data_IF_355363130453
#
_entry.id   IF_355363130453
#
_cell.length_a   1.000
_cell.length_b   1.000
_cell.length_c   1.000
_cell.angle_alpha   90.00
_cell.angle_beta   90.00
_cell.angle_gamma   90.00
#
_symmetry.space_group_name_H-M   'P 1'
#
loop_
_entity.id
_entity.type
_entity.pdbx_description
1 polymer ?
#
# COMPACT_ATOMS: atom_id res chain seq x y z
N UNK A 1 -22.49 11.06 22.00
CA UNK A 1 -22.51 12.15 20.50
C UNK A 1 -21.41 11.11 19.72
N UNK A 2 -21.71 10.12 19.12
CA UNK A 2 -20.88 8.97 18.41
C UNK A 2 -20.02 9.46 16.95
N UNK A 3 -18.72 9.63 17.65
CA UNK A 3 -17.30 10.54 16.78
C UNK A 3 -17.01 9.73 15.69
N UNK A 4 -18.20 8.05 14.98
CA UNK A 4 -17.53 7.60 13.88
C UNK A 4 -18.29 7.64 12.37
N UNK A 5 -19.45 8.65 12.61
CA UNK A 5 -19.65 9.11 11.28
C UNK A 5 -18.74 10.15 10.67
N UNK A 6 -18.32 11.20 12.08
CA UNK A 6 -17.89 11.89 11.28
C UNK A 6 -16.10 11.53 10.74
N UNK A 7 -15.30 10.44 10.96
CA UNK A 7 -14.34 9.86 10.74
C UNK A 7 -14.02 9.76 9.65
N UNK A 8 -15.28 9.18 8.67
CA UNK A 8 -15.01 8.67 6.95
C UNK A 8 -15.38 9.43 6.52
N UNK A 9 -16.16 11.19 6.69
CA UNK A 9 -16.12 11.96 5.61
C UNK A 9 -14.85 12.56 5.68
N UNK A 10 -13.93 12.87 6.06
CA UNK A 10 -12.39 12.94 5.83
C UNK A 10 -11.10 12.09 5.36
N UNK A 11 -12.11 10.77 5.16
CA UNK A 11 -11.25 9.90 4.42
C UNK A 11 -11.68 9.82 2.97
N UNK A 12 -12.54 9.68 2.38
CA UNK A 12 -13.12 10.19 1.14
C UNK A 12 -13.23 11.46 0.41
N UNK A 13 -12.60 12.35 0.85
CA UNK A 13 -12.35 14.13 -0.17
C UNK A 13 -11.39 14.03 -0.70
N UNK A 14 -10.35 13.05 -0.75
CA UNK A 14 -8.94 12.88 -1.40
C UNK A 14 -8.88 12.53 -2.74
N UNK A 15 -9.90 11.95 -3.34
CA UNK A 15 -10.08 11.33 -4.80
C UNK A 15 -10.83 11.53 -5.51
N UNK A 16 -11.76 12.64 -5.71
CA UNK A 16 -12.71 13.01 -6.26
C UNK A 16 -11.93 14.75 -6.85
N UNK A 17 -11.19 14.99 -7.40
CA UNK A 17 -10.68 16.10 -7.88
C UNK A 17 -10.40 15.83 -9.73
N UNK A 18 -11.75 15.45 -10.10
CA UNK A 18 -11.21 15.69 -11.24
C UNK A 18 -12.87 16.16 -12.32
N UNK A 19 -12.59 17.34 -12.83
CA UNK A 19 -13.87 17.53 -13.72
C UNK A 19 -15.90 17.69 -13.22
N UNK A 20 -16.07 18.77 -12.51
CA UNK A 20 -17.19 19.75 -12.77
C UNK A 20 -17.08 20.58 -13.69
N UNK A 21 -17.25 21.46 -14.68
CA UNK A 21 -18.01 22.01 -15.25
C UNK A 21 -19.13 22.41 -14.73
N UNK A 22 -19.04 23.90 -14.12
CA UNK A 22 -20.08 24.26 -13.19
C UNK A 22 -21.44 25.17 -14.58
N UNK A 23 -22.83 24.19 -13.82
CA UNK A 23 -23.69 25.21 -14.27
C UNK A 23 -24.35 25.67 -12.74
N UNK A 24 -24.21 26.57 -12.31
CA UNK A 24 -25.11 27.34 -12.05
C UNK A 24 -26.06 27.66 -12.43
N UNK A 25 -27.50 27.38 -11.97
CA UNK A 25 -28.64 27.14 -12.15
C UNK A 25 -29.46 27.65 -11.31
N UNK A 26 -29.80 28.72 -10.75
CA UNK A 26 -30.72 29.49 -10.03
C UNK A 26 -32.11 28.51 -10.10
N UNK A 27 -32.79 27.94 -9.13
CA UNK A 27 -33.68 27.16 -9.24
C UNK A 27 -35.11 28.47 -8.48
N UNK A 28 -35.63 29.12 -8.46
CA UNK A 28 -37.03 29.95 -8.45
C UNK A 28 -38.11 28.49 -9.03
N UNK A 29 -38.94 28.19 -8.18
CA UNK A 29 -39.96 27.78 -8.26
C UNK A 29 -40.59 26.09 -8.36
N UNK A 30 -41.06 25.57 -7.52
CA UNK A 30 -41.73 23.87 -8.46
C UNK A 30 -41.31 23.50 -9.01
N UNK A 31 -40.81 22.03 -8.90
CA UNK A 31 -40.87 21.02 -9.74
C UNK A 31 -41.93 20.18 -10.24
N UNK A 32 -42.45 20.26 -11.14
CA UNK A 32 -43.96 19.67 -11.75
C UNK A 32 -42.94 18.38 -11.54
N UNK A 33 -42.03 17.76 -11.10
CA UNK A 33 -41.74 16.33 -10.80
C UNK A 33 -42.15 15.42 -10.09
N UNK A 34 -42.71 14.08 -10.31
CA UNK A 34 -42.99 13.40 -9.39
C UNK A 34 -41.30 13.31 -8.72
N UNK A 35 -41.42 12.95 -7.35
CA UNK A 35 -40.31 12.29 -6.26
C UNK A 35 -39.11 11.43 -7.11
N UNK A 36 -38.11 11.24 -7.10
CA UNK A 36 -37.33 9.75 -7.11
C UNK A 36 -36.04 9.91 -6.81
N UNK A 37 -36.11 8.74 -5.82
CA UNK A 37 -34.75 8.71 -5.05
C UNK A 37 -33.68 7.65 -6.40
N UNK A 38 -32.99 8.01 -5.94
CA UNK A 38 -31.46 7.77 -6.99
C UNK A 38 -30.53 7.00 -6.04
N UNK A 39 -29.95 6.00 -5.73
CA UNK A 39 -28.91 4.96 -5.19
C UNK A 39 -28.31 3.77 -6.09
N UNK A 40 -27.03 4.58 -5.99
CA UNK A 40 -25.83 3.61 -6.89
C UNK A 40 -25.68 2.14 -5.96
N UNK A 41 -25.63 2.25 -5.15
CA UNK A 41 -25.62 0.91 -4.46
C UNK A 41 -26.58 0.13 -3.46
N UNK A 42 -26.93 -0.76 -4.22
CA UNK A 42 -27.84 -2.04 -3.75
C UNK A 42 -27.81 -2.83 -2.81
N UNK A 43 -25.93 -3.21 -2.75
CA UNK A 43 -25.63 -4.20 -2.00
C UNK A 43 -24.40 -3.58 -1.40
N UNK A 44 -24.90 -4.32 0.06
CA UNK A 44 -23.62 -4.01 1.15
C UNK A 44 -22.85 -5.19 1.65
N UNK A 45 -21.67 -6.08 1.38
CA UNK A 45 -21.10 -6.95 1.85
C UNK A 45 -19.78 -6.58 2.72
N UNK A 46 -20.68 -7.18 3.89
CA UNK A 46 -20.11 -6.67 5.48
C UNK A 46 -19.27 -8.29 6.28
N UNK A 47 -18.04 -7.69 6.97
CA UNK A 47 -17.24 -8.62 7.53
C UNK A 47 -18.12 -8.87 8.73
N UNK A 48 -17.56 -9.85 9.16
CA UNK A 48 -18.18 -10.43 10.57
C UNK A 48 -18.06 -9.46 12.15
N UNK A 49 -17.11 -8.88 11.68
CA UNK A 49 -17.01 -7.70 12.80
C UNK A 49 -18.05 -6.79 12.44
N UNK A 50 -18.77 -6.63 11.56
CA UNK A 50 -19.47 -5.13 11.37
C UNK A 50 -18.73 -3.88 11.16
N UNK A 51 -19.44 -2.64 11.94
CA UNK A 51 -18.86 -1.37 11.85
C UNK A 51 -19.81 -0.25 10.95
N UNK A 52 -19.30 0.84 10.89
CA UNK A 52 -20.49 1.76 10.09
C UNK A 52 -19.66 1.84 8.65
N UNK A 53 -21.18 2.04 7.97
CA UNK A 53 -21.56 2.46 6.64
C UNK A 53 -21.37 3.54 6.04
N UNK A 54 -21.93 3.79 4.77
CA UNK A 54 -22.15 5.17 4.48
C UNK A 54 -22.52 4.56 2.88
N UNK A 55 -24.41 5.30 2.84
CA UNK A 55 -24.92 4.66 1.54
C UNK A 55 -25.42 6.36 0.73
N UNK A 56 -24.54 6.65 -0.32
CA UNK A 56 -24.76 8.08 -1.11
C UNK A 56 -26.32 7.89 -1.38
N UNK A 57 -27.16 8.97 -1.72
CA UNK A 57 -28.47 8.85 -2.41
C UNK A 57 -28.23 10.48 -2.87
N UNK A 58 -29.35 10.45 -3.93
CA UNK A 58 -29.79 11.59 -4.25
C UNK A 58 -32.09 11.74 -4.37
N UNK A 59 -32.27 12.76 -4.21
CA UNK A 59 -33.79 12.79 -4.09
C UNK A 59 -33.85 13.80 -5.77
N UNK A 60 -34.40 12.99 -6.95
CA UNK A 60 -34.93 13.62 -8.20
C UNK A 60 -36.32 14.48 -7.62
N UNK A 61 -36.31 16.07 -7.88
CA UNK A 61 -37.64 16.33 -7.56
C UNK A 61 -38.49 16.32 -6.00
N UNK A 62 -37.29 16.68 -5.11
CA UNK A 62 -37.96 16.44 -4.00
C UNK A 62 -38.01 17.86 -3.35
N UNK A 63 -38.78 17.42 -2.19
CA UNK A 63 -39.11 19.09 -1.73
C UNK A 63 -37.60 18.97 -0.69
N UNK A 64 -37.29 20.12 -0.84
CA UNK A 64 -36.11 20.96 -0.02
C UNK A 64 -36.30 20.83 1.80
N UNK A 65 -35.61 19.93 1.86
CA UNK A 65 -35.74 19.62 3.83
C UNK A 65 -36.36 19.01 4.25
N UNK A 66 -36.79 17.93 3.36
CA UNK A 66 -37.59 16.58 3.41
C UNK A 66 -36.99 15.55 3.30
N UNK A 67 -36.20 14.71 4.03
CA UNK A 67 -35.29 13.57 4.05
C UNK A 67 -36.34 12.06 3.99
N UNK A 68 -35.68 11.17 3.44
CA UNK A 68 -36.27 9.80 2.81
C UNK A 68 -36.47 9.75 4.08
N UNK A 69 -37.43 8.08 4.41
CA UNK A 69 -37.71 7.33 5.57
C UNK A 69 -36.82 6.83 5.28
N UNK A 70 -36.28 5.72 5.99
CA UNK A 70 -35.44 4.96 6.18
C UNK A 70 -35.90 3.74 7.00
N UNK A 71 -35.84 2.37 6.82
CA UNK A 71 -36.79 0.98 7.85
C UNK A 71 -35.55 -0.13 7.45
N UNK A 72 -34.78 -0.12 8.97
CA UNK A 72 -34.59 -2.04 8.13
C UNK A 72 -35.01 -2.51 9.76
N UNK A 73 -36.07 -3.86 9.37
CA UNK A 73 -36.33 -4.91 10.32
C UNK A 73 -34.99 -5.48 11.00
N UNK A 74 -34.05 -5.73 11.17
CA UNK A 74 -33.26 -6.14 12.05
C UNK A 74 -32.72 -5.32 12.73
N UNK A 75 -32.17 -6.44 13.78
CA UNK A 75 -32.30 -5.25 15.17
C UNK A 75 -30.23 -5.48 15.48
N UNK A 76 -29.54 -5.67 14.29
CA UNK A 76 -27.99 -5.94 13.77
C UNK A 76 -27.90 -4.91 12.93
N UNK A 77 -28.86 -3.93 12.73
CA UNK A 77 -28.31 -2.82 11.38
C UNK A 77 -28.88 -1.80 12.24
N UNK A 78 -28.60 -0.80 12.60
CA UNK A 78 -28.76 0.67 13.61
C UNK A 78 -28.59 1.79 12.35
N UNK A 79 -29.64 2.64 11.95
CA UNK A 79 -29.71 3.88 11.43
C UNK A 79 -29.12 4.26 12.17
N UNK A 80 -28.14 5.32 12.12
CA UNK A 80 -27.16 6.11 12.72
C UNK A 80 -28.21 7.40 12.48
N UNK A 81 -27.69 8.17 11.18
CA UNK A 81 -28.17 9.39 10.21
C UNK A 81 -28.37 8.85 8.86
N UNK A 82 -29.90 9.83 9.26
CA UNK A 82 -29.90 10.20 7.52
C UNK A 82 -29.60 11.83 7.08
N UNK A 83 -28.93 11.80 6.28
CA UNK A 83 -28.94 13.51 5.97
C UNK A 83 -29.20 13.96 3.99
N UNK A 84 -29.38 14.95 3.83
CA UNK A 84 -29.44 15.35 2.46
C UNK A 84 -29.14 14.66 1.53
N UNK A 85 -27.65 13.73 1.31
CA UNK A 85 -27.29 13.29 0.51
C UNK A 85 -26.59 11.79 0.86
N UNK A 86 -26.99 11.48 2.34
CA UNK A 86 -26.22 10.19 3.11
C UNK A 86 -27.44 9.68 4.08
N UNK A 87 -27.50 8.35 3.62
CA UNK A 87 -27.74 7.59 4.69
C UNK A 87 -26.82 6.64 5.56
N UNK A 88 -26.07 6.65 6.88
CA UNK A 88 -25.09 6.53 7.58
C UNK A 88 -26.15 5.36 8.65
N UNK A 89 -25.60 3.93 8.62
CA UNK A 89 -25.71 2.89 9.20
C UNK A 89 -24.77 2.14 9.83
N UNK A 90 -24.65 1.48 11.33
CA UNK A 90 -24.01 0.56 12.24
C UNK A 90 -24.23 -0.41 11.68
N UNK A 91 -23.45 -1.62 11.60
CA UNK A 91 -23.92 -3.17 10.93
C UNK A 91 -22.78 -3.72 12.73
N UNK A 92 -23.73 -3.92 13.45
CA UNK A 92 -23.44 -4.98 15.17
C UNK A 92 -22.67 -6.43 14.58
N UNK A 93 -21.51 -6.67 14.82
CA UNK A 93 -20.71 -8.20 14.74
C UNK A 93 -21.69 -9.18 14.84
N UNK A 94 -21.33 -9.96 13.93
CA UNK A 94 -22.25 -11.02 13.35
C UNK A 94 -21.82 -12.71 14.60
N UNK A 95 -21.95 -13.02 16.15
CA UNK A 95 -21.51 -13.99 16.86
C UNK A 95 -22.16 -15.16 16.38
N UNK A 96 -22.46 -15.26 15.03
CA UNK A 96 -23.20 -16.38 14.66
C UNK A 96 -22.00 -17.17 13.44
N UNK A 97 -22.01 -18.24 13.52
CA UNK A 97 -20.94 -19.23 12.66
C UNK A 97 -21.65 -18.95 11.07
N UNK A 98 -22.79 -18.70 10.92
CA UNK A 98 -23.62 -18.24 9.53
C UNK A 98 -23.97 -16.81 9.03
N UNK A 99 -23.52 -16.92 7.97
CA UNK A 99 -23.94 -15.34 6.91
C UNK A 99 -25.50 -14.99 7.14
N UNK A 100 -25.35 -13.60 7.73
CA UNK A 100 -27.10 -13.11 7.82
C UNK A 100 -27.07 -12.29 6.68
N UNK A 101 -28.06 -11.90 6.32
CA UNK A 101 -28.68 -10.48 5.18
C UNK A 101 -29.79 -9.79 5.69
N UNK A 102 -30.13 -9.02 5.50
CA UNK A 102 -30.87 -8.15 5.90
C UNK A 102 -31.43 -7.13 5.11
N UNK A 103 -32.50 -6.38 4.83
CA UNK A 103 -32.38 -5.65 3.59
C UNK A 103 -33.00 -3.78 4.55
N UNK A 104 -32.47 -2.92 4.05
CA UNK A 104 -32.90 -1.01 4.09
C UNK A 104 -33.38 -1.11 3.00
N UNK A 105 -34.72 -0.64 3.60
CA UNK A 105 -35.84 0.23 2.51
C UNK A 105 -35.79 1.53 2.79
N UNK A 106 -35.81 2.09 1.54
CA UNK A 106 -35.96 3.74 1.61
C UNK A 106 -36.96 4.06 1.10
N UNK A 107 -37.38 4.82 1.46
CA UNK A 107 -38.80 5.43 0.61
C UNK A 107 -39.41 7.42 0.45
N UNK A 108 -39.89 7.83 0.32
CA UNK A 108 -39.97 9.29 0.14
C UNK A 108 -41.14 9.28 -0.24
N UNK A 109 -41.90 10.47 0.66
CA UNK A 109 -42.96 10.59 0.14
C UNK A 109 -43.48 11.30 -0.92
N UNK A 110 -44.07 10.92 -1.81
CA UNK A 110 -44.98 11.46 -3.39
C UNK A 110 -44.02 10.53 -4.23
N UNK A 111 -42.72 9.73 -4.19
CA UNK A 111 -42.33 8.65 -4.80
C UNK A 111 -43.14 7.89 -5.01
N UNK A 112 -42.53 7.31 -6.49
CA UNK A 112 -43.69 6.33 -6.67
C UNK A 112 -43.07 4.52 -6.28
N UNK A 113 -41.70 4.65 -6.26
CA UNK A 113 -40.51 3.47 -5.53
C UNK A 113 -40.20 3.82 -4.69
N UNK A 114 -39.69 3.02 -3.89
CA UNK A 114 -38.97 2.59 -2.64
C UNK A 114 -37.94 1.73 -3.22
N UNK A 115 -36.69 2.27 -2.73
CA UNK A 115 -35.94 1.40 -2.83
C UNK A 115 -35.17 0.35 -1.80
N UNK A 116 -35.10 -0.93 -2.16
CA UNK A 116 -34.46 -2.29 -1.39
C UNK A 116 -32.99 -2.43 -1.42
N UNK A 117 -32.29 -2.29 -0.30
CA UNK A 117 -30.86 -2.44 -0.14
C UNK A 117 -30.88 -3.73 0.50
N UNK A 118 -29.89 -4.41 0.15
CA UNK A 118 -29.15 -5.82 0.63
C UNK A 118 -28.27 -5.48 1.65
N UNK A 119 -27.99 -5.33 2.77
CA UNK A 119 -26.82 -5.99 3.60
C UNK A 119 -26.50 -7.91 4.06
N UNK A 120 -25.61 -7.82 3.22
CA UNK A 120 -25.25 -9.47 3.66
C UNK A 120 -23.85 -9.40 4.50
N UNK A 121 -23.79 -9.79 5.80
CA UNK A 121 -23.05 -9.91 6.90
C UNK A 121 -22.35 -11.34 6.96
N UNK A 122 -20.92 -11.54 6.40
CA UNK A 122 -20.77 -13.10 6.40
C UNK A 122 -20.52 -13.14 8.25
N UNK A 123 -20.14 -14.22 8.28
CA UNK A 123 -20.32 -15.28 9.91
C UNK A 123 -18.53 -14.03 10.76
N UNK A 124 -18.74 -14.12 12.07
CA UNK A 124 -17.59 -13.80 12.49
C UNK A 124 -16.33 -14.80 12.31
N UNK A 125 -15.87 -14.68 11.99
CA UNK A 125 -14.49 -15.41 11.71
C UNK A 125 -13.56 -14.87 12.62
N UNK A 126 -13.79 -15.71 13.61
CA UNK A 126 -13.11 -15.79 15.02
C UNK A 126 -11.54 -15.70 15.10
N UNK A 127 -10.96 -14.71 15.13
CA UNK A 127 -9.27 -14.37 15.14
C UNK A 127 -8.76 -15.49 15.41
N UNK A 128 -8.78 -16.33 14.54
CA UNK A 128 -7.65 -17.79 14.35
C UNK A 128 -6.63 -17.34 14.34
N UNK A 129 -5.83 -16.21 13.77
CA UNK A 129 -4.72 -16.36 14.37
C UNK A 129 -4.44 -14.73 14.47
N UNK A 130 -3.21 -14.80 15.49
CA UNK A 130 -2.58 -13.32 15.90
C UNK A 130 -1.29 -13.16 15.30
N UNK A 131 -1.27 -11.79 14.69
CA UNK A 131 -0.13 -11.39 14.18
C UNK A 131 0.70 -10.24 14.51
N UNK A 132 1.49 -10.54 14.86
CA UNK A 132 2.33 -9.55 15.89
C UNK A 132 3.67 -9.09 14.87
N UNK A 133 4.09 -8.30 15.22
CA UNK A 133 5.35 -7.15 14.80
C UNK A 133 6.17 -7.05 15.74
N UNK A 134 7.11 -8.05 16.03
CA UNK A 134 8.20 -8.24 17.78
C UNK A 134 9.29 -7.33 17.69
N UNK A 135 10.09 -7.17 16.52
CA UNK A 135 10.92 -6.43 15.91
C UNK A 135 10.42 -5.50 14.44
N UNK A 136 10.65 -4.18 14.41
CA UNK A 136 10.42 -3.22 13.36
C UNK A 136 11.71 -2.32 13.14
N UNK A 137 12.57 -2.67 12.02
CA UNK A 137 13.58 -1.15 12.19
C UNK A 137 13.33 -0.75 10.43
N UNK A 138 13.78 0.29 10.01
CA UNK A 138 13.81 0.62 8.53
C UNK A 138 14.05 -0.23 7.71
N UNK A 139 14.85 -1.29 8.07
CA UNK A 139 15.43 -2.58 7.03
C UNK A 139 14.97 -4.19 7.26
N UNK A 140 14.75 -3.98 8.03
CA UNK A 140 13.58 -5.68 8.35
C UNK A 140 12.69 -5.46 9.64
N UNK A 141 12.15 -6.59 9.60
CA UNK A 141 11.26 -6.92 10.42
C UNK A 141 10.47 -8.67 10.74
N UNK A 142 10.58 -8.87 12.21
CA UNK A 142 10.08 -9.74 12.77
C UNK A 142 8.57 -10.30 12.47
N UNK A 143 7.82 -11.41 11.96
CA UNK A 143 6.72 -11.35 12.28
C UNK A 143 6.44 -12.69 12.53
N UNK A 144 5.32 -12.64 13.66
CA UNK A 144 5.18 -13.95 14.36
C UNK A 144 3.70 -13.78 14.42
N UNK A 145 3.61 -15.04 13.83
CA UNK A 145 2.26 -15.66 13.78
C UNK A 145 1.74 -16.75 14.63
N UNK A 146 0.83 -16.75 15.86
CA UNK A 146 0.25 -17.44 16.49
C UNK A 146 -0.99 -17.53 16.17
N UNK A 147 -1.87 -18.99 15.80
CA UNK A 147 -2.97 -19.93 15.61
C UNK A 147 -3.54 -20.26 17.22
N UNK A 148 -4.99 -19.83 17.23
CA UNK A 148 -5.75 -20.45 18.35
C UNK A 148 -5.06 -21.84 18.51
N UNK A 149 -5.34 -22.80 17.85
CA UNK A 149 -4.47 -24.02 18.27
C UNK A 149 -3.59 -24.51 17.63
N UNK A 150 -2.46 -25.37 17.87
CA UNK A 150 -1.25 -26.30 17.51
C UNK A 150 -1.23 -26.74 16.32
N UNK A 151 -3.03 -27.58 16.31
CA UNK A 151 -3.69 -28.24 14.93
C UNK A 151 -3.54 -27.75 14.03
N UNK A 152 -3.92 -26.44 13.84
CA UNK A 152 -3.96 -25.45 12.46
C UNK A 152 -3.03 -25.52 11.63
N UNK A 153 -3.08 -25.81 10.89
CA UNK A 153 -2.06 -26.22 9.37
C UNK A 153 -1.76 -24.98 8.61
N UNK A 154 -1.13 -24.00 8.64
CA UNK A 154 -1.34 -22.57 8.08
C UNK A 154 0.20 -22.53 7.18
N UNK A 155 0.06 -21.34 6.00
CA UNK A 155 1.01 -20.94 5.46
C UNK A 155 0.80 -19.38 5.71
N UNK A 156 2.08 -18.97 6.49
CA UNK A 156 1.94 -18.19 6.64
C UNK A 156 2.97 -16.66 5.36
N UNK A 157 2.55 -15.72 5.22
CA UNK A 157 3.44 -14.91 4.09
C UNK A 157 3.49 -13.75 4.50
N UNK A 158 4.86 -12.82 3.45
CA UNK A 158 4.13 -11.02 3.39
C UNK A 158 4.21 -11.04 2.10
N UNK A 159 3.83 -9.86 1.11
CA UNK A 159 3.92 -9.28 0.30
C UNK A 159 3.91 -7.79 0.40
N UNK A 160 4.76 -6.95 -0.63
CA UNK A 160 4.36 -6.05 -0.65
C UNK A 160 3.08 -5.00 -1.04
N UNK A 161 2.62 -4.10 -0.60
CA UNK A 161 1.66 -3.44 -0.88
C UNK A 161 1.41 -3.11 -2.16
N UNK A 162 2.54 -2.64 -2.85
CA UNK A 162 2.84 -2.23 -4.07
C UNK A 162 2.95 -3.05 -5.40
N UNK A 163 3.38 -4.57 -4.92
CA UNK A 163 3.10 -5.61 -5.71
C UNK A 163 1.87 -6.34 -5.85
N UNK A 164 0.95 -6.22 -4.54
CA UNK A 164 -0.47 -6.33 -4.47
C UNK A 164 -0.88 -5.62 -5.13
N UNK A 165 -1.27 -4.45 -5.29
CA UNK A 165 -2.00 -3.36 -6.02
C UNK A 165 -1.65 -3.45 -7.35
N UNK A 166 -0.38 -3.70 -7.38
CA UNK A 166 0.28 -4.08 -9.38
C UNK A 166 -0.36 -5.32 -10.41
N UNK A 167 -0.42 -6.28 -9.18
CA UNK A 167 -1.02 -7.65 -9.56
C UNK A 167 -1.88 -7.71 -9.72
N UNK A 168 -3.16 -6.68 -9.27
CA UNK A 168 -4.85 -6.41 -9.86
C UNK A 168 -5.39 -6.98 -8.67
N UNK A 169 -4.76 -8.02 -7.96
CA UNK A 169 -5.14 -8.44 -6.73
C UNK A 169 -6.35 -7.66 -6.24
N UNK A 170 -7.61 -8.13 -6.06
CA UNK A 170 -8.72 -7.03 -5.08
C UNK A 170 -9.16 -8.03 -4.39
N UNK A 171 -9.50 -9.41 -4.03
CA UNK A 171 -9.82 -10.39 -2.72
C UNK A 171 -8.27 -11.13 -2.32
N UNK A 172 -8.70 -11.69 -1.04
CA UNK A 172 -8.02 -12.32 -0.60
C UNK A 172 -8.44 -13.64 -1.16
N UNK A 173 -9.83 -14.25 -2.31
CA UNK A 173 -9.98 -15.54 -2.59
C UNK A 173 -8.63 -15.67 -4.15
N UNK A 174 -8.85 -14.00 -4.56
CA UNK A 174 -7.40 -14.13 -5.84
C UNK A 174 -6.14 -14.04 -5.17
N UNK A 175 -5.56 -13.42 -4.29
CA UNK A 175 -4.83 -13.68 -3.53
C UNK A 175 -3.93 -15.00 -3.06
N UNK A 176 -5.21 -15.65 -2.56
CA UNK A 176 -5.02 -16.93 -2.33
C UNK A 176 -4.69 -18.20 -3.66
N UNK A 177 -5.05 -17.76 -4.61
CA UNK A 177 -5.59 -18.50 -6.02
C UNK A 177 -4.32 -18.27 -6.65
N UNK A 178 -3.53 -16.90 -6.63
CA UNK A 178 -2.57 -16.31 -7.39
C UNK A 178 -1.34 -17.23 -6.12
N UNK A 179 -1.19 -17.12 -5.31
CA UNK A 179 0.10 -17.85 -4.65
C UNK A 179 -0.22 -19.57 -4.93
N UNK A 180 -1.19 -20.35 -4.82
CA UNK A 180 -1.28 -21.98 -5.15
C UNK A 180 -0.70 -21.79 -6.34
N UNK A 181 -1.22 -21.24 -7.12
CA UNK A 181 -0.77 -20.97 -8.72
C UNK A 181 0.83 -20.83 -9.16
N UNK A 182 1.09 -20.17 -8.43
CA UNK A 182 2.68 -20.23 -8.49
C UNK A 182 2.94 -21.73 -7.59
N UNK A 183 2.81 -22.09 -6.51
CA UNK A 183 3.10 -23.00 -5.98
C UNK A 183 3.26 -24.30 -6.66
N UNK A 184 2.09 -24.37 -7.05
CA UNK A 184 2.04 -25.45 -8.65
C UNK A 184 2.69 -25.67 -9.74
N UNK A 185 2.97 -24.25 -10.07
CA UNK A 185 4.13 -24.26 -11.31
C UNK A 185 5.59 -24.62 -10.44
N UNK A 186 5.79 -24.12 -9.06
CA UNK A 186 7.18 -24.82 -9.01
C UNK A 186 6.95 -26.25 -8.90
N UNK A 187 6.10 -26.82 -8.18
CA UNK A 187 5.80 -28.51 -7.85
C UNK A 187 6.03 -29.17 -8.90
N UNK A 188 5.34 -28.72 -10.18
CA UNK A 188 5.47 -28.99 -11.31
C UNK A 188 7.11 -29.32 -11.65
N UNK A 189 7.41 -28.01 -11.78
CA UNK A 189 8.86 -27.94 -12.67
C UNK A 189 9.55 -28.94 -11.70
N UNK A 190 9.77 -28.73 -10.26
CA UNK A 190 10.59 -29.83 -9.70
C UNK A 190 9.93 -31.28 -9.69
N UNK A 191 8.94 -31.68 -10.81
CA UNK A 191 8.25 -32.66 -10.73
C UNK A 191 7.70 -33.58 -9.42
N UNK A 192 7.64 -32.53 -8.49
CA UNK A 192 6.75 -33.13 -6.91
C UNK A 192 5.34 -32.82 -7.01
N UNK A 193 4.91 -33.42 -5.97
CA UNK A 193 3.11 -33.01 -5.84
C UNK A 193 3.52 -31.40 -4.81
N UNK A 194 2.11 -30.82 -5.00
CA UNK A 194 2.19 -29.30 -4.01
C UNK A 194 2.54 -29.79 -2.86
N UNK A 195 1.89 -30.79 -2.30
CA UNK A 195 2.37 -30.73 -0.37
C UNK A 195 3.44 -31.09 -0.12
N UNK A 196 4.38 -32.12 -1.04
CA UNK A 196 5.96 -32.60 -1.31
C UNK A 196 6.52 -30.60 -1.08
N UNK A 197 6.51 -30.04 -2.25
CA UNK A 197 6.99 -28.51 -2.40
C UNK A 197 6.61 -27.79 -1.00
N UNK A 198 5.52 -27.77 -0.94
CA UNK A 198 4.89 -26.84 0.46
C UNK A 198 5.89 -27.25 1.58
N UNK A 199 6.33 -28.66 2.11
CA UNK A 199 6.62 -29.36 3.12
C UNK A 199 8.13 -28.92 3.14
N UNK A 200 8.84 -29.55 1.58
CA UNK A 200 10.03 -29.37 1.57
C UNK A 200 10.80 -27.74 1.49
N UNK A 201 10.06 -26.96 1.66
CA UNK A 201 10.58 -25.49 1.32
C UNK A 201 10.02 -24.81 2.58
N UNK A 202 8.98 -26.03 3.30
CA UNK A 202 8.82 -25.15 4.96
C UNK A 202 7.57 -24.16 4.43
N UNK A 203 7.28 -24.00 3.73
CA UNK A 203 6.02 -23.14 3.50
C UNK A 203 4.91 -23.13 4.33
N UNK A 204 4.23 -24.56 4.66
CA UNK A 204 3.38 -25.12 5.70
C UNK A 204 3.80 -25.22 7.13
N UNK A 205 2.99 -24.48 8.14
CA UNK A 205 3.52 -24.45 9.49
C UNK A 205 2.33 -24.94 10.47
N UNK A 206 2.87 -25.04 11.75
CA UNK A 206 1.50 -25.27 12.35
C UNK A 206 2.09 -24.38 13.91
N UNK A 207 1.50 -24.44 14.56
CA UNK A 207 1.85 -23.49 16.23
C UNK A 207 2.10 -22.47 15.96
N UNK A 208 2.84 -21.57 16.66
CA UNK A 208 3.51 -20.04 16.85
C UNK A 208 4.54 -20.53 15.76
N UNK A 209 5.02 -19.39 14.88
CA UNK A 209 5.86 -19.16 13.86
C UNK A 209 6.11 -17.84 14.16
N UNK A 210 7.88 -17.79 14.30
CA UNK A 210 8.16 -16.52 14.05
C UNK A 210 9.47 -16.12 12.28
N UNK A 211 9.14 -15.35 11.48
CA UNK A 211 9.70 -15.26 10.45
C UNK A 211 10.39 -13.75 10.40
N UNK A 212 12.13 -13.68 10.18
CA UNK A 212 12.04 -12.43 9.87
C UNK A 212 12.92 -12.01 8.45
N UNK A 213 12.16 -11.13 8.30
CA UNK A 213 12.67 -10.19 6.99
C UNK A 213 13.70 -9.40 6.47
N UNK A 214 14.52 -9.53 6.12
CA UNK A 214 15.42 -8.42 6.30
C UNK A 214 15.89 -7.93 4.44
N UNK A 215 16.42 -7.30 4.11
CA UNK A 215 16.87 -6.55 3.00
C UNK A 215 15.54 -5.36 2.49
N UNK A 216 14.87 -5.26 3.44
CA UNK A 216 13.09 -4.96 3.33
C UNK A 216 13.62 -2.93 2.83
N UNK A 217 13.12 -2.34 1.97
CA UNK A 217 12.96 -1.20 1.49
C UNK A 217 12.26 -0.06 2.74
N UNK A 218 13.39 0.75 3.32
CA UNK A 218 12.75 2.22 4.28
C UNK A 218 11.55 2.63 3.95
N UNK A 219 10.01 2.43 4.62
CA UNK A 219 9.13 3.50 4.19
C UNK A 219 8.48 2.83 2.94
N UNK A 220 8.46 1.42 2.97
CA UNK A 220 8.11 0.87 1.82
C UNK A 220 7.14 0.32 3.33
N UNK A 221 5.41 -0.41 2.51
CA UNK A 221 4.51 -1.24 2.96
C UNK A 221 4.58 -2.30 2.70
N UNK A 222 3.89 -3.87 3.92
CA UNK A 222 3.99 -4.63 3.68
C UNK A 222 2.43 -5.39 4.04
N UNK A 223 1.95 -6.28 3.35
CA UNK A 223 1.18 -7.08 3.79
C UNK A 223 1.11 -8.22 4.62
N UNK A 224 1.57 -8.62 6.27
CA UNK A 224 1.83 -9.71 6.24
C UNK A 224 0.49 -10.62 6.57
N UNK A 225 0.14 -11.79 6.32
CA UNK A 225 -0.65 -12.35 6.39
C UNK A 225 -0.82 -14.06 6.12
N UNK A 226 -1.94 -14.63 6.76
CA UNK A 226 -1.87 -16.17 6.91
C UNK A 226 -3.57 -16.59 6.51
N UNK A 227 -3.19 -17.66 6.38
CA UNK A 227 -4.50 -18.54 6.21
C UNK A 227 -4.28 -19.96 6.64
N UNK A 228 -5.30 -20.59 7.07
CA UNK A 228 -5.43 -22.54 7.19
C UNK A 228 -5.62 -23.11 6.08
N UNK A 229 -4.27 -23.81 6.01
CA UNK A 229 -4.58 -25.22 4.66
C UNK A 229 -4.99 -26.89 5.30
N UNK A 230 -5.54 -27.63 4.16
CA UNK A 230 -4.94 -29.03 4.52
C UNK A 230 -4.81 -29.14 2.71
N UNK A 231 -3.87 -30.18 2.85
CA UNK A 231 -3.22 -30.17 1.54
C UNK A 231 -3.60 -32.26 1.19
N UNK A 232 -3.46 -32.90 0.12
CA UNK A 232 -3.96 -33.94 -0.37
C UNK A 232 -3.17 -33.97 -1.80
N UNK A 233 -2.11 -34.38 -1.87
CA UNK A 233 -1.37 -34.35 -2.84
C UNK A 233 -0.86 -32.90 -3.71
N UNK A 234 -1.93 -33.25 -4.65
CA UNK A 234 -1.85 -31.14 -5.67
C UNK A 234 -2.54 -30.63 -4.89
N UNK A 235 -4.06 -31.48 -4.30
CA UNK A 235 -5.33 -30.94 -4.10
C UNK A 235 -4.73 -30.23 -2.57
N UNK A 236 -5.47 -28.73 -2.26
CA UNK A 236 -6.09 -28.07 -0.83
C UNK A 236 -7.28 -27.73 -0.80
N UNK A 237 -7.23 -27.59 0.28
CA UNK A 237 -8.43 -26.64 0.64
C UNK A 237 -8.31 -25.71 1.87
N UNK A 238 -9.08 -24.48 1.66
CA UNK A 238 -9.07 -23.52 3.04
C UNK A 238 -9.38 -24.05 4.19
N UNK A 239 -8.68 -24.51 5.14
CA UNK A 239 -9.21 -24.37 6.43
C UNK A 239 -9.57 -23.56 7.48
N UNK A 240 -9.13 -22.87 7.24
CA UNK A 240 -9.18 -21.04 8.23
C UNK A 240 -9.26 -19.72 6.88
N UNK A 241 -9.78 -18.37 7.21
CA UNK A 241 -9.81 -17.61 6.32
C UNK A 241 -8.56 -16.64 6.05
N UNK A 242 -8.34 -15.98 5.48
CA UNK A 242 -7.19 -15.33 5.30
C UNK A 242 -7.33 -14.11 6.35
N UNK A 243 -6.00 -14.16 7.25
CA UNK A 243 -5.74 -13.27 8.41
C UNK A 243 -4.63 -12.26 7.65
N UNK A 244 -4.89 -10.85 8.24
CA UNK A 244 -3.86 -10.19 7.65
C UNK A 244 -3.80 -8.92 8.74
N UNK A 245 -2.53 -8.64 8.49
CA UNK A 245 -1.78 -7.08 9.37
C UNK A 245 -0.97 -6.08 8.27
N UNK A 246 -1.09 -4.91 8.17
CA UNK A 246 -0.40 -3.69 7.35
C UNK A 246 1.00 -3.57 8.14
N UNK A 247 1.90 -3.89 8.01
CA UNK A 247 2.84 -3.18 8.34
C UNK A 247 3.77 -2.18 7.33
N UNK A 248 3.80 -1.20 8.36
CA UNK A 248 4.51 0.36 7.52
C UNK A 248 5.90 0.29 8.31
N UNK A 249 7.15 0.19 7.24
CA UNK A 249 8.56 0.21 7.59
C UNK A 249 8.63 1.67 7.56
N UNK A 250 9.56 2.36 9.14
CA UNK A 250 9.70 2.96 9.07
C UNK A 250 10.91 3.81 8.00
N UNK A 251 10.77 5.04 8.07
CA UNK A 251 11.74 5.79 7.12
C UNK A 251 13.57 5.43 7.91
N UNK A 252 14.37 5.51 6.63
CA UNK A 252 15.91 5.61 7.44
C UNK A 252 16.21 6.68 7.77
N UNK A 253 16.36 6.96 8.96
CA UNK A 253 17.37 8.26 9.71
C UNK A 253 18.54 8.58 8.69
N UNK A 254 18.41 9.57 7.82
CA UNK A 254 19.58 9.99 7.30
C UNK A 254 20.57 10.95 7.78
N UNK A 255 21.99 10.52 8.47
CA UNK A 255 22.74 11.54 8.98
C UNK A 255 23.14 12.47 7.89
N UNK A 256 23.34 13.57 8.70
CA UNK A 256 24.34 14.79 7.72
C UNK A 256 25.24 14.30 7.69
N UNK A 257 26.13 14.78 5.78
CA UNK A 257 27.27 14.71 5.98
C UNK A 257 27.66 15.96 4.54
N UNK A 258 29.10 16.29 5.11
CA UNK A 258 29.60 17.49 3.59
C UNK A 258 30.35 16.31 2.66
N UNK A 259 30.25 16.97 1.37
CA UNK A 259 30.92 16.55 0.50
C UNK A 259 30.69 17.70 -0.06
N UNK A 260 31.96 18.41 -0.55
CA UNK A 260 32.79 19.53 -1.69
C UNK A 260 32.30 19.06 -2.69
N UNK A 261 31.48 19.39 -3.98
CA UNK A 261 31.17 19.53 -5.05
C UNK A 261 31.34 20.29 -6.08
N UNK A 262 32.55 20.75 -6.90
CA UNK A 262 32.90 21.53 -7.91
C UNK A 262 32.44 20.94 -9.53
N UNK A 263 31.74 21.99 -10.29
CA UNK A 263 31.61 21.25 -11.65
C UNK A 263 32.55 22.60 -12.56
N UNK A 264 33.09 21.75 -13.50
CA UNK A 264 34.00 22.27 -14.59
C UNK A 264 33.28 22.14 -15.90
N UNK A 265 32.21 23.09 -16.59
CA UNK A 265 32.56 22.86 -18.26
C UNK A 265 33.44 23.02 -18.76
N UNK A 266 33.65 21.94 -19.90
CA UNK A 266 34.91 21.66 -20.38
C UNK A 266 34.44 21.56 -21.71
N UNK A 267 33.42 21.85 -22.77
CA UNK A 267 32.86 22.75 -23.84
C UNK A 267 31.24 22.16 -23.90
N UNK A 268 30.45 22.59 -24.55
CA UNK A 268 29.33 22.47 -24.39
C UNK A 268 28.53 21.46 -24.26
N UNK A 269 28.84 19.98 -24.39
CA UNK A 269 28.54 18.96 -23.88
C UNK A 269 29.11 18.17 -22.95
N UNK A 270 30.64 18.80 -22.62
CA UNK A 270 31.13 18.24 -21.50
C UNK A 270 31.39 18.38 -20.17
N UNK A 271 31.33 17.84 -18.94
CA UNK A 271 31.49 17.95 -17.87
C UNK A 271 32.26 17.74 -17.06
N UNK A 272 33.07 18.00 -16.17
CA UNK A 272 33.42 17.19 -15.13
C UNK A 272 33.46 17.91 -13.88
N UNK A 273 33.35 16.65 -13.08
CA UNK A 273 32.38 16.74 -11.57
C UNK A 273 33.69 16.44 -10.72
N UNK A 274 33.86 16.84 -9.89
CA UNK A 274 35.13 16.95 -8.52
C UNK A 274 33.91 16.27 -7.15
N UNK A 275 34.33 15.71 -6.65
CA UNK A 275 33.70 15.00 -5.33
C UNK A 275 34.60 14.84 -4.28
N UNK A 276 34.65 15.92 -2.88
CA UNK A 276 35.57 15.21 -1.78
C UNK A 276 34.49 15.18 -0.72
N UNK A 277 34.85 13.94 -0.31
CA UNK A 277 33.75 14.02 1.14
C UNK A 277 34.95 14.37 2.21
N UNK A 278 34.48 15.25 3.36
CA UNK A 278 34.97 15.78 3.91
C UNK A 278 34.52 15.09 5.34
N UNK A 279 33.52 14.07 6.02
CA UNK A 279 32.31 13.67 6.85
C UNK A 279 32.53 12.32 6.55
N UNK A 280 32.34 12.33 5.36
CA UNK A 280 32.02 10.86 5.02
C UNK A 280 33.10 9.84 4.51
N UNK A 281 33.37 8.90 4.86
CA UNK A 281 34.74 7.65 5.08
C UNK A 281 34.26 6.30 3.92
N UNK A 282 33.00 6.51 3.77
CA UNK A 282 32.73 4.98 3.35
C UNK A 282 32.39 5.22 1.64
N UNK A 283 31.45 4.42 1.15
CA UNK A 283 31.31 4.56 -0.39
C UNK A 283 29.74 5.73 -0.51
N UNK A 284 30.02 6.21 -1.42
CA UNK A 284 28.78 7.16 -1.84
C UNK A 284 28.56 7.10 -3.44
N UNK A 285 27.58 7.09 -3.74
CA UNK A 285 26.45 7.62 -4.60
C UNK A 285 26.71 8.54 -5.42
N UNK A 286 26.64 8.95 -6.59
CA UNK A 286 26.48 10.38 -7.44
C UNK A 286 25.23 9.93 -8.08
N UNK A 287 23.91 10.69 -8.31
CA UNK A 287 23.22 10.89 -8.98
C UNK A 287 23.29 12.51 -9.96
N UNK A 288 23.28 12.63 -11.20
CA UNK A 288 23.53 13.57 -12.07
C UNK A 288 22.06 13.28 -12.93
N UNK A 289 20.94 14.61 -12.43
CA UNK A 289 19.57 14.21 -12.37
C UNK A 289 19.38 15.83 -13.71
N UNK A 290 19.01 15.74 -14.59
CA UNK A 290 18.58 16.96 -15.49
C UNK A 290 17.05 17.78 -14.99
N UNK A 291 17.36 19.16 -15.52
CA UNK A 291 16.02 19.81 -15.42
C UNK A 291 14.65 19.45 -15.68
N UNK A 292 14.42 18.52 -16.85
CA UNK A 292 13.57 18.00 -17.25
C UNK A 292 13.02 16.45 -16.22
N UNK A 293 14.02 16.39 -15.11
CA UNK A 293 13.42 15.45 -14.12
C UNK A 293 12.65 15.83 -13.29
N UNK A 294 11.68 14.97 -12.48
CA UNK A 294 10.45 15.10 -11.73
C UNK A 294 11.57 14.95 -10.42
N UNK A 295 12.95 14.28 -10.36
CA UNK A 295 13.79 14.58 -9.09
C UNK A 295 14.45 15.79 -9.09
N UNK A 296 14.12 16.79 -9.86
CA UNK A 296 14.93 18.08 -10.07
C UNK A 296 14.95 18.68 -8.67
N UNK A 297 15.62 19.76 -8.44
CA UNK A 297 14.77 20.77 -7.03
C UNK A 297 15.25 21.94 -7.57
N UNK A 298 14.98 23.33 -7.63
CA UNK A 298 15.49 24.56 -8.44
C UNK A 298 16.72 24.84 -6.86
N UNK A 299 17.62 25.59 -7.69
CA UNK A 299 18.97 26.34 -6.74
C UNK A 299 18.52 26.92 -5.51
N UNK A 300 18.73 26.75 -4.48
CA UNK A 300 18.47 27.40 -3.05
C UNK A 300 16.76 26.65 -2.47
N UNK A 301 16.47 25.93 -3.30
CA UNK A 301 15.38 25.08 -2.35
C UNK A 301 15.81 23.65 -1.54
N UNK A 302 15.90 23.23 -0.71
CA UNK A 302 15.86 22.18 0.06
C UNK A 302 15.21 21.07 -0.95
N UNK A 303 16.31 20.11 -1.06
CA UNK A 303 15.39 18.71 -1.12
C UNK A 303 14.43 18.04 -0.06
N UNK A 304 13.05 17.92 -0.87
CA UNK A 304 11.74 17.70 -0.23
C UNK A 304 11.96 16.13 0.04
N UNK A 305 11.12 15.91 1.42
CA UNK A 305 11.54 14.62 1.83
C UNK A 305 11.03 13.33 1.00
N UNK A 306 9.85 13.61 0.18
CA UNK A 306 9.34 13.01 -1.15
C UNK A 306 10.36 12.53 -1.90
N UNK A 307 11.05 13.43 -2.72
CA UNK A 307 12.73 13.64 -3.99
C UNK A 307 13.49 12.71 -3.27
N UNK A 308 14.19 12.93 -1.78
CA UNK A 308 14.99 11.82 -1.13
C UNK A 308 14.61 11.00 -1.06
N UNK A 309 13.42 10.34 -0.72
CA UNK A 309 12.24 9.01 -0.58
C UNK A 309 12.51 8.58 -1.86
N UNK A 310 11.82 9.44 -3.27
CA UNK A 310 12.25 8.68 -4.63
C UNK A 310 14.01 8.19 -5.03
N UNK A 311 14.36 9.14 -4.72
CA UNK A 311 16.34 8.81 -4.94
C UNK A 311 16.82 7.48 -4.01
N UNK A 312 16.32 7.61 -2.93
CA UNK A 312 16.17 6.78 -2.31
C UNK A 312 15.82 4.75 -2.87
N UNK A 313 14.82 4.74 -3.16
CA UNK A 313 13.97 4.19 -3.48
C UNK A 313 14.31 3.64 -5.18
N UNK A 314 14.93 4.27 -5.81
CA UNK A 314 15.84 4.00 -7.12
C UNK A 314 17.00 3.78 -6.84
N UNK A 315 17.98 4.03 -6.16
CA UNK A 315 19.14 3.59 -5.96
C UNK A 315 19.06 2.08 -5.59
N UNK A 316 17.89 2.03 -4.19
CA UNK A 316 18.00 0.88 -3.50
C UNK A 316 17.63 -0.46 -5.20
N UNK A 317 16.63 0.01 -5.59
CA UNK A 317 15.90 -1.32 -6.54
C UNK A 317 17.00 -0.98 -7.29
N UNK A 318 17.71 -0.28 -7.79
CA UNK A 318 19.17 -0.47 -9.14
C UNK A 318 20.35 -1.19 -8.13
N UNK A 319 20.02 -1.21 -7.09
CA UNK A 319 21.12 -2.22 -6.02
C UNK A 319 20.68 -3.08 -6.00
N UNK A 320 19.12 -3.83 -5.47
CA UNK A 320 18.78 -5.07 -5.60
C UNK A 320 18.74 -5.89 -6.95
N UNK A 321 18.62 -5.25 -8.04
CA UNK A 321 18.13 -5.68 -9.47
C UNK A 321 19.62 -6.47 -9.37
N UNK A 322 20.67 -5.42 -9.57
CA UNK A 322 21.98 -5.87 -10.02
C UNK A 322 22.22 -7.12 -8.95
N UNK A 323 22.00 -7.36 -7.81
CA UNK A 323 22.84 -8.33 -6.95
C UNK A 323 21.87 -9.40 -7.23
N UNK A 324 20.41 -9.41 -7.67
CA UNK A 324 19.92 -10.79 -8.17
C UNK A 324 20.80 -11.38 -9.34
N UNK A 325 21.80 -10.64 -10.23
CA UNK A 325 22.32 -11.29 -11.07
C UNK A 325 23.71 -11.85 -10.84
N UNK A 326 24.44 -11.04 -9.86
CA UNK A 326 25.75 -11.17 -9.21
C UNK A 326 25.34 -10.70 -7.42
N UNK A 327 25.54 -11.93 -6.84
CA UNK A 327 25.33 -11.44 -5.25
C UNK A 327 26.76 -11.36 -4.86
N UNK A 328 27.48 -10.12 -5.31
CA UNK A 328 28.56 -9.72 -4.86
C UNK A 328 28.12 -8.47 -4.33
N UNK A 329 28.15 -7.78 -3.11
CA UNK A 329 28.01 -6.30 -2.33
C UNK A 329 28.83 -5.32 -3.02
N UNK A 330 29.88 -6.07 -2.50
CA UNK A 330 31.66 -5.20 -2.69
C UNK A 330 31.57 -5.16 -4.02
N UNK A 331 31.83 -6.12 -4.72
CA UNK A 331 31.76 -5.62 -6.62
C UNK A 331 30.97 -4.33 -6.83
N UNK A 332 29.46 -4.75 -6.19
CA UNK A 332 28.74 -3.89 -6.50
C UNK A 332 28.96 -2.21 -6.26
N UNK A 333 29.45 -2.31 -4.74
CA UNK A 333 30.15 -1.00 -4.59
C UNK A 333 31.22 -0.70 -4.76
N UNK A 334 31.63 -1.07 -5.38
CA UNK A 334 33.09 -0.99 -6.32
C UNK A 334 33.02 -0.51 -7.59
N UNK A 335 32.17 -0.84 -8.56
CA UNK A 335 31.28 -0.26 -10.07
C UNK A 335 30.56 0.64 -10.06
N UNK A 336 29.57 0.35 -8.75
CA UNK A 336 28.31 1.74 -8.93
C UNK A 336 28.64 2.64 -8.04
N UNK A 337 29.50 2.65 -6.97
CA UNK A 337 29.63 3.98 -6.13
C UNK A 337 31.20 3.94 -5.84
N UNK A 338 31.58 5.25 -5.30
CA UNK A 338 32.84 5.89 -5.05
C UNK A 338 33.08 6.12 -3.56
N UNK A 339 35.03 6.03 -3.75
CA UNK A 339 35.13 6.21 -2.16
C UNK A 339 36.32 7.08 -2.47
N UNK A 340 36.56 7.86 -1.27
CA UNK A 340 37.37 9.35 -1.24
C UNK A 340 37.43 10.41 -2.34
N UNK A 341 38.20 11.02 -2.54
CA UNK A 341 38.43 11.89 -3.93
C UNK A 341 38.22 11.55 -5.11
N UNK A 342 37.32 11.80 -6.19
CA UNK A 342 36.45 11.49 -7.28
C UNK A 342 36.47 12.57 -8.54
N UNK A 343 36.79 12.37 -9.75
CA UNK A 343 37.05 13.39 -10.78
C UNK A 343 36.15 12.56 -12.05
N UNK A 344 34.86 13.11 -12.23
CA UNK A 344 33.83 12.27 -13.32
C UNK A 344 33.90 12.99 -14.42
N UNK A 345 33.77 12.94 -14.94
CA UNK A 345 34.10 13.56 -16.65
C UNK A 345 33.15 12.79 -17.47
N UNK A 346 31.93 13.69 -17.62
CA UNK A 346 30.48 12.97 -18.56
C UNK A 346 30.46 13.78 -19.50
N UNK A 347 29.34 13.49 -20.74
CA UNK A 347 29.04 14.01 -21.84
C UNK A 347 27.27 14.06 -21.39
N UNK A 348 26.43 15.21 -21.25
CA UNK A 348 25.37 15.52 -21.37
C UNK A 348 24.63 16.05 -22.07
N UNK A 349 23.28 16.05 -22.51
CA UNK A 349 22.90 17.29 -23.12
C UNK A 349 22.74 18.44 -22.72
N UNK A 350 22.58 19.72 -23.81
CA UNK A 350 22.41 21.37 -22.85
C UNK A 350 21.17 21.61 -22.28
N UNK A 351 21.24 21.21 -21.23
CA UNK A 351 20.56 21.79 -20.00
C UNK A 351 21.24 22.15 -18.49
N UNK A 352 20.09 22.56 -17.88
CA UNK A 352 20.65 22.60 -16.45
C UNK A 352 20.70 21.18 -15.51
N UNK A 353 21.63 20.87 -14.55
CA UNK A 353 21.37 19.80 -13.62
C UNK A 353 22.05 20.05 -12.15
N UNK A 354 21.24 18.91 -11.68
CA UNK A 354 21.61 18.69 -10.19
C UNK A 354 22.50 17.53 -9.69
N UNK A 355 23.59 17.83 -9.10
CA UNK A 355 24.57 16.84 -9.18
C UNK A 355 23.97 16.37 -7.11
N UNK A 356 23.61 15.60 -7.20
CA UNK A 356 23.17 14.86 -5.55
C UNK A 356 24.18 13.92 -5.30
N UNK A 357 24.64 13.84 -4.28
CA UNK A 357 26.19 12.71 -3.27
C UNK A 357 24.98 12.54 -2.46
N UNK A 358 25.79 11.12 -2.22
CA UNK A 358 25.29 10.96 -0.94
C UNK A 358 25.66 9.57 -0.44
N UNK A 359 26.05 9.22 0.93
CA UNK A 359 26.94 8.34 1.55
C UNK A 359 25.95 6.99 1.58
N UNK A 360 26.90 5.92 1.38
CA UNK A 360 25.94 4.50 1.17
C UNK A 360 26.66 3.74 1.91
N UNK A 361 25.52 2.57 2.63
CA UNK A 361 26.31 1.61 3.35
C UNK A 361 25.51 0.26 2.90
N UNK A 362 25.32 -0.92 3.23
CA UNK A 362 24.61 -1.55 3.04
C UNK A 362 23.76 -1.97 4.17
N UNK A 363 22.79 -2.71 4.38
CA UNK A 363 21.89 -3.02 5.25
C UNK A 363 21.79 -4.52 5.43
N UNK A 364 21.51 -4.87 6.93
CA UNK A 364 21.47 -6.62 7.38
C UNK A 364 20.86 -7.32 6.40
N UNK A 365 20.29 -7.03 5.67
CA UNK A 365 20.12 -8.10 3.90
C UNK A 365 21.27 -8.04 3.21
N UNK A 366 21.90 -7.27 3.35
CA UNK A 366 22.77 -6.67 2.25
C UNK A 366 22.96 -6.00 1.06
N UNK A 367 21.75 -5.48 0.89
CA UNK A 367 21.39 -4.46 -0.13
C UNK A 367 22.32 -3.05 0.10
N UNK A 368 22.77 -2.60 -0.86
CA UNK A 368 23.32 -0.93 -0.33
C UNK A 368 22.29 -0.03 -0.63
N UNK A 369 22.42 0.71 0.39
CA UNK A 369 20.97 1.62 0.87
C UNK A 369 21.66 3.60 0.95
N UNK A 370 20.72 4.30 0.68
CA UNK A 370 21.06 5.58 1.26
C UNK A 370 21.08 5.66 3.07
N UNK A 371 22.76 6.25 3.34
CA UNK A 371 23.03 6.61 4.78
C UNK A 371 22.68 7.70 5.39
N UNK A 372 23.27 9.24 3.98
CA UNK A 372 23.49 10.43 4.17
C UNK A 372 22.03 11.15 3.78
N UNK A 373 22.32 12.37 3.78
CA UNK A 373 20.87 13.25 3.48
C UNK A 373 21.72 13.71 2.07
N UNK A 374 21.45 13.46 0.64
CA UNK A 374 22.08 14.26 0.02
C UNK A 374 22.20 15.99 -0.11
N UNK A 375 23.38 15.94 -0.82
CA UNK A 375 24.47 17.26 -0.79
C UNK A 375 24.64 17.48 -1.95
N UNK A 376 23.39 18.67 -2.17
CA UNK A 376 23.62 18.87 -4.19
C UNK A 376 24.80 19.78 -4.61
N UNK A 377 24.99 19.96 -6.08
CA UNK A 377 25.21 21.48 -6.83
C UNK A 377 24.71 21.40 -7.91
N UNK A 378 24.70 22.10 -8.20
CA UNK A 378 23.87 22.95 -9.58
C UNK A 378 25.03 23.13 -11.20
N UNK A 379 24.99 22.98 -12.37
CA UNK A 379 25.64 23.31 -13.44
C UNK A 379 24.72 23.39 -14.16
N UNK A 380 24.96 24.51 -15.56
CA UNK A 380 24.43 24.29 -16.86
C UNK A 380 25.20 23.78 -18.02
N UNK A 381 25.01 23.13 -18.84
CA UNK A 381 25.61 23.26 -20.08
C UNK A 381 24.83 23.69 -21.49
#
# INVERSE_FOLDING_TARGET
MNLSCKRYIFALLLLAASTLVGCESEVAGGSNGVPEIVISTTKFNVGGKGGGYVMDYQIKNGVKGVLPEVECLSDWVDIEEVTTMQICFNVQANDKMEERTTRIKVSYEGAKDSHVIFVTQREMVLDIFTIETPELTPDKFTVRWTPKSDDIVYIPNIISTDYFIMSGVDSAEGLITEEFNYFLSVAQNAGLTLEETLTRTQKIVSGTTSITYSGLMPGSKYLAYCYGVALDGNDYEITAPLHYTVINIPMQQLSKTQFDITTTQLDSANVRINIEPKTWNGYYAVQVVPASSMYYTEPGTSLGTSTIKAMHTTFFNQAKNSLMTNNDIEQYLQISCYKGHKSLSMSLSPEEYMVAVFGVSSNDGGIPMMRTTPVVAYFSL
#
